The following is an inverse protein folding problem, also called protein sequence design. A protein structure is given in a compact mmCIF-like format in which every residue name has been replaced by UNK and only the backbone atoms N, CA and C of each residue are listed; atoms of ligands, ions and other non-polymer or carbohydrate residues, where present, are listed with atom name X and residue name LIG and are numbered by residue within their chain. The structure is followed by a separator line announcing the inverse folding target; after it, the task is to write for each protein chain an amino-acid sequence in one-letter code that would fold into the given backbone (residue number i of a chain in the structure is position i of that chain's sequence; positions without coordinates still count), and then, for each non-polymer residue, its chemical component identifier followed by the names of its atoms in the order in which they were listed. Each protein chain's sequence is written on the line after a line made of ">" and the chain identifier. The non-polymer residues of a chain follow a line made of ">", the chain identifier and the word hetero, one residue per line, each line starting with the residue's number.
data_IF_168386989705
#
_entry.id   IF_168386989705
#
_cell.length_a   1.000
_cell.length_b   1.000
_cell.length_c   1.000
_cell.angle_alpha   90.00
_cell.angle_beta   90.00
_cell.angle_gamma   90.00
#
_symmetry.space_group_name_H-M   'P 1'
#
loop_
_entity.id
_entity.type
_entity.pdbx_description
1 polymer ?
#
# COMPACT_ATOMS: atom_id res chain seq x y z
N UNK A 1 7.48 11.08 13.26
CA UNK A 1 6.37 11.26 11.93
C UNK A 1 5.09 10.21 12.24
N UNK A 2 4.14 10.73 12.18
CA UNK A 2 2.81 10.09 12.04
C UNK A 2 1.75 10.48 11.27
N UNK A 3 0.41 9.22 10.79
CA UNK A 3 -0.14 9.70 9.92
C UNK A 3 -1.42 8.91 11.22
N UNK A 4 -1.98 9.97 11.41
CA UNK A 4 -2.98 10.38 12.26
C UNK A 4 -4.46 10.91 11.42
N UNK A 5 -5.62 9.68 11.36
CA UNK A 5 -7.12 9.95 11.35
C UNK A 5 -8.17 10.19 12.49
N UNK A 6 -8.61 10.93 12.80
CA UNK A 6 -9.43 11.21 13.40
C UNK A 6 -10.81 11.49 13.07
N UNK A 7 -11.99 10.96 13.56
CA UNK A 7 -13.03 10.78 13.21
C UNK A 7 -13.60 10.91 12.39
N UNK A 8 -12.81 10.15 10.81
CA UNK A 8 -13.24 10.31 10.08
C UNK A 8 -14.64 9.16 9.21
N UNK A 9 -15.66 10.35 8.90
CA UNK A 9 -16.31 9.67 8.45
C UNK A 9 -16.52 9.78 6.65
N UNK A 10 -16.75 8.60 5.79
CA UNK A 10 -16.92 8.87 4.44
C UNK A 10 -18.32 8.64 4.01
N UNK A 11 -19.14 9.15 2.99
CA UNK A 11 -20.49 8.76 2.30
C UNK A 11 -20.09 9.23 1.02
N UNK A 12 -20.36 8.08 0.12
CA UNK A 12 -20.58 7.64 -0.85
C UNK A 12 -21.82 8.06 -2.08
N UNK A 13 -22.54 8.38 -2.60
CA UNK A 13 -23.92 8.38 -2.99
C UNK A 13 -24.94 8.28 -2.43
N UNK A 14 -24.89 9.14 -0.65
CA UNK A 14 -25.64 8.28 -0.20
C UNK A 14 -25.89 7.30 0.74
N UNK A 15 -24.04 6.40 0.31
CA UNK A 15 -24.17 5.37 1.47
C UNK A 15 -23.28 5.80 2.46
N UNK A 16 -22.99 5.33 3.42
CA UNK A 16 -21.75 5.59 4.52
C UNK A 16 -21.04 4.52 4.53
N UNK A 17 -19.59 4.94 3.73
CA UNK A 17 -18.24 3.88 3.75
C UNK A 17 -17.72 4.01 4.56
N UNK A 18 -17.58 4.78 5.57
CA UNK A 18 -16.89 4.53 6.41
C UNK A 18 -17.54 5.25 7.83
N UNK A 19 -17.15 5.21 8.79
CA UNK A 19 -18.13 5.81 10.33
C UNK A 19 -16.79 5.89 11.28
N UNK A 20 -16.57 7.09 11.74
CA UNK A 20 -16.05 7.55 13.23
C UNK A 20 -14.90 6.46 13.25
N UNK A 21 -13.93 6.42 12.16
CA UNK A 21 -12.37 5.80 11.97
C UNK A 21 -12.11 6.63 12.50
N UNK A 22 -10.96 5.78 13.87
CA UNK A 22 -10.28 6.62 14.39
C UNK A 22 -8.80 5.51 14.47
N UNK A 23 -7.63 6.42 13.39
CA UNK A 23 -6.19 5.03 13.63
C UNK A 23 -5.40 6.22 13.62
N UNK A 24 -4.14 5.30 14.21
CA UNK A 24 -2.85 5.95 14.08
C UNK A 24 -1.99 4.71 12.90
N UNK A 25 -1.16 5.14 12.06
CA UNK A 25 0.08 4.53 11.37
C UNK A 25 1.13 5.24 12.02
N UNK A 26 1.87 3.74 12.41
CA UNK A 26 3.05 3.71 13.16
C UNK A 26 4.21 4.24 11.73
N UNK A 27 4.98 4.97 12.78
CA UNK A 27 6.15 5.35 11.63
C UNK A 27 7.04 3.95 11.64
N UNK A 28 7.80 3.91 10.26
CA UNK A 28 8.58 3.18 9.50
C UNK A 28 8.13 1.49 10.05
N UNK A 29 6.87 1.42 10.43
CA UNK A 29 5.96 0.34 9.93
C UNK A 29 5.22 -0.19 9.11
N UNK A 30 5.15 -1.82 8.62
CA UNK A 30 3.95 -1.87 7.68
C UNK A 30 2.69 -2.49 8.32
N UNK A 31 1.86 -1.75 7.68
CA UNK A 31 0.22 -1.71 8.45
C UNK A 31 -0.64 -2.26 7.29
N UNK A 32 -1.30 -3.60 7.48
CA UNK A 32 -2.37 -4.55 6.66
C UNK A 32 -3.00 -3.85 7.16
N UNK A 33 -4.02 -3.39 6.21
CA UNK A 33 -5.56 -3.43 6.58
C UNK A 33 -6.09 -4.64 5.47
N UNK A 34 -6.94 -5.10 6.42
CA UNK A 34 -7.72 -6.23 6.16
C UNK A 34 -9.23 -6.13 6.36
N UNK A 35 -9.92 -6.80 5.85
CA UNK A 35 -11.61 -6.92 5.96
C UNK A 35 -12.32 -7.59 4.83
N UNK A 36 -13.58 -7.60 5.07
CA UNK A 36 -14.53 -8.24 4.00
C UNK A 36 -15.02 -6.98 2.52
N UNK A 37 -14.89 -7.72 1.60
CA UNK A 37 -15.33 -7.10 0.66
C UNK A 37 -16.24 -6.04 0.66
N UNK A 38 -16.08 -4.68 0.34
CA UNK A 38 -16.59 -3.44 0.92
C UNK A 38 -17.28 -2.85 1.73
N UNK A 39 -15.68 -3.42 3.06
CA UNK A 39 -16.24 -2.79 4.35
C UNK A 39 -15.50 -1.48 4.37
N UNK A 40 -14.15 -0.88 3.04
CA UNK A 40 -14.22 0.72 3.08
C UNK A 40 -12.54 0.66 3.30
N UNK A 41 -12.19 -0.27 3.30
CA UNK A 41 -10.78 -0.55 3.20
C UNK A 41 -9.96 0.45 1.71
N UNK A 42 -10.18 0.37 0.44
CA UNK A 42 -9.67 0.70 -0.57
C UNK A 42 -10.15 2.53 -0.42
N UNK A 43 -11.60 2.80 0.11
CA UNK A 43 -11.98 4.16 0.36
C UNK A 43 -11.06 4.48 1.74
N UNK A 44 -10.77 4.43 2.72
CA UNK A 44 -9.40 4.67 3.76
C UNK A 44 -8.35 5.12 2.86
N UNK A 45 -7.38 4.21 2.22
CA UNK A 45 -6.51 4.31 1.58
C UNK A 45 -6.73 5.30 0.53
N UNK A 46 -7.77 5.58 -0.07
CA UNK A 46 -8.34 6.68 -1.17
C UNK A 46 -7.93 8.02 -0.55
N UNK A 47 -8.67 8.09 0.70
CA UNK A 47 -8.65 9.31 1.72
C UNK A 47 -7.45 9.79 2.19
N UNK A 48 -6.46 8.96 2.81
CA UNK A 48 -5.17 9.22 3.27
C UNK A 48 -4.17 9.37 1.68
N UNK A 49 -4.34 8.86 0.45
CA UNK A 49 -4.29 9.49 -0.95
C UNK A 49 -4.32 10.71 -1.05
N UNK A 50 -5.26 11.26 -0.36
CA UNK A 50 -5.84 12.65 -0.88
C UNK A 50 -6.61 12.87 -2.71
N UNK A 51 -7.12 11.64 -2.55
CA UNK A 51 -7.43 11.04 -3.92
C UNK A 51 -9.32 11.06 -3.64
N UNK A 52 -9.61 10.71 -2.57
CA UNK A 52 -11.18 11.38 -1.89
C UNK A 52 -10.41 12.20 -1.14
N UNK A 53 -11.58 13.63 -1.39
CA UNK A 53 -11.67 14.66 -0.61
C UNK A 53 -12.59 15.00 0.18
N UNK A 54 -13.61 14.42 -0.15
CA UNK A 54 -15.26 14.03 0.77
C UNK A 54 -15.26 13.48 1.52
N UNK A 55 -15.14 14.27 2.87
CA UNK A 55 -14.93 13.33 4.13
C UNK A 55 -15.02 14.05 5.64
N UNK A 56 -16.07 13.88 6.47
CA UNK A 56 -15.62 14.14 7.81
C UNK A 56 -14.69 14.26 8.21
N UNK A 57 -14.08 14.56 10.02
CA UNK A 57 -13.28 14.37 10.43
C UNK A 57 -11.77 14.77 9.92
N UNK A 58 -10.50 14.06 10.50
CA UNK A 58 -9.28 14.77 10.39
C UNK A 58 -8.62 14.00 9.97
N UNK A 59 -7.57 13.99 8.62
CA UNK A 59 -6.42 13.35 8.46
C UNK A 59 -5.01 14.39 8.74
N UNK A 60 -4.12 13.25 9.45
CA UNK A 60 -2.89 14.55 9.81
C UNK A 60 -1.73 13.61 9.12
N UNK A 61 -1.07 14.20 8.42
CA UNK A 61 0.38 13.90 8.29
C UNK A 61 1.29 14.89 9.34
N UNK A 62 2.40 14.24 10.51
CA UNK A 62 2.94 14.90 11.56
C UNK A 62 2.25 16.23 11.96
N UNK A 63 0.99 16.17 12.53
CA UNK A 63 0.24 17.11 13.04
C UNK A 63 -0.62 18.17 12.00
N UNK A 64 -0.10 18.41 10.69
CA UNK A 64 -0.85 18.66 9.62
C UNK A 64 -2.06 18.54 8.57
N UNK A 65 -2.93 18.99 8.57
CA UNK A 65 -4.00 18.23 8.50
C UNK A 65 -3.78 18.06 6.73
N UNK A 66 -3.81 17.00 5.93
CA UNK A 66 -3.63 16.59 4.27
C UNK A 66 -3.76 17.68 3.52
N UNK A 67 -5.08 18.17 3.92
CA UNK A 67 -6.12 19.17 3.13
C UNK A 67 -5.65 20.23 2.86
N UNK A 68 -4.82 20.84 4.22
CA UNK A 68 -3.54 22.07 3.70
C UNK A 68 -2.21 22.31 3.13
N UNK A 69 -1.50 21.13 3.27
CA UNK A 69 -0.69 20.54 2.36
C UNK A 69 -0.48 20.89 0.95
N UNK A 70 -0.13 21.59 0.22
CA UNK A 70 -0.32 21.20 -1.19
C UNK A 70 0.09 19.93 -1.91
N UNK A 71 -0.66 19.78 -3.16
CA UNK A 71 -0.44 18.32 -3.65
C UNK A 71 0.60 17.94 -4.15
N UNK A 72 2.04 19.00 -4.50
CA UNK A 72 3.08 19.07 -4.69
C UNK A 72 3.94 18.39 -3.25
N UNK A 73 3.84 19.03 -2.57
CA UNK A 73 4.47 18.93 -0.75
C UNK A 73 4.08 17.61 -0.54
N UNK A 74 2.79 17.03 -0.93
CA UNK A 74 2.31 15.97 -0.03
C UNK A 74 3.03 14.90 -1.13
N UNK A 75 2.78 15.15 -2.30
CA UNK A 75 3.33 13.92 -3.35
C UNK A 75 4.65 13.34 -3.08
N UNK A 76 5.40 14.69 -2.55
CA UNK A 76 7.14 14.16 -2.16
C UNK A 76 7.08 13.18 -1.10
N UNK A 77 6.33 13.57 -0.49
CA UNK A 77 6.01 12.34 1.10
C UNK A 77 5.64 11.46 0.95
N UNK A 78 4.64 10.88 0.11
CA UNK A 78 3.58 9.70 -0.11
C UNK A 78 3.14 9.55 -1.54
N UNK A 79 3.89 7.97 -1.63
CA UNK A 79 3.70 7.73 -2.99
C UNK A 79 2.10 6.52 -2.97
N UNK A 80 1.78 5.90 -4.07
CA UNK A 80 0.27 5.66 -4.10
C UNK A 80 0.70 4.42 -5.40
N UNK A 81 0.42 3.18 -5.33
CA UNK A 81 0.53 2.15 -5.91
C UNK A 81 -1.03 1.73 -5.61
N UNK A 82 -1.98 1.95 -7.10
CA UNK A 82 -3.54 1.70 -7.01
C UNK A 82 -3.71 0.14 -6.99
N UNK A 83 -4.94 -0.31 -7.00
CA UNK A 83 -5.23 -1.53 -7.90
C UNK A 83 -5.15 -1.06 -9.64
N UNK A 84 -5.38 -2.21 -10.25
CA UNK A 84 -5.72 -2.09 -11.80
C UNK A 84 -4.83 -0.61 -12.69
N UNK A 85 -3.58 -0.95 -11.80
CA UNK A 85 -2.74 -0.15 -12.90
C UNK A 85 -2.82 -0.50 -14.14
N UNK A 86 -2.06 0.78 -15.32
CA UNK A 86 -2.55 0.66 -16.64
C UNK A 86 -1.39 1.36 -16.99
N UNK A 87 -0.86 1.33 -17.93
CA UNK A 87 0.44 2.61 -18.96
C UNK A 87 -0.13 2.35 -20.38
N UNK A 88 0.45 3.35 -20.96
CA UNK A 88 0.22 3.68 -22.44
C UNK A 88 1.49 2.95 -22.62
N UNK A 89 0.46 2.10 -24.49
CA UNK A 89 1.12 0.90 -25.07
C UNK A 89 3.01 0.74 -25.13
N UNK A 90 3.22 1.92 -25.30
CA UNK A 90 4.71 2.28 -25.69
C UNK A 90 5.39 2.89 -24.50
N UNK A 91 5.47 3.40 -23.50
CA UNK A 91 5.85 3.56 -22.51
C UNK A 91 6.79 2.70 -22.06
N UNK A 92 8.00 2.94 -22.05
CA UNK A 92 9.41 1.57 -21.23
C UNK A 92 9.29 1.90 -19.99
N UNK A 93 9.78 0.69 -19.57
CA UNK A 93 10.16 0.71 -17.69
C UNK A 93 10.75 1.74 -17.65
N UNK A 94 11.71 2.42 -17.84
CA UNK A 94 12.55 3.51 -17.56
C UNK A 94 11.83 4.91 -17.68
N UNK A 95 10.96 4.59 -18.73
CA UNK A 95 10.29 6.20 -18.78
C UNK A 95 9.34 6.14 -17.73
N UNK A 96 7.89 5.15 -17.45
CA UNK A 96 7.32 4.54 -16.23
C UNK A 96 8.22 5.19 -14.90
N UNK A 97 9.08 4.73 -14.70
CA UNK A 97 9.62 4.86 -13.41
C UNK A 97 10.36 6.26 -12.90
N UNK A 98 10.42 6.94 -14.12
CA UNK A 98 10.88 8.63 -14.39
C UNK A 98 9.48 9.19 -13.98
N UNK A 99 8.62 8.69 -14.08
CA UNK A 99 7.19 9.77 -13.59
C UNK A 99 7.22 9.80 -12.10
N UNK A 100 7.95 8.46 -11.70
CA UNK A 100 7.88 9.12 -9.71
C UNK A 100 8.55 10.25 -9.20
N UNK A 101 9.15 10.81 -10.60
CA UNK A 101 9.89 11.75 -10.41
C UNK A 101 9.35 13.23 -10.72
N UNK A 102 8.08 13.23 -10.96
CA UNK A 102 7.14 14.44 -11.21
C UNK A 102 7.00 15.07 -10.35
N UNK A 103 6.87 15.11 -9.00
CA UNK A 103 6.36 15.76 -7.93
C UNK A 103 7.90 16.71 -7.47
N UNK A 104 9.16 16.09 -8.05
CA UNK A 104 10.48 17.46 -8.11
C UNK A 104 10.56 18.46 -9.17
N UNK A 105 9.71 17.82 -10.29
CA UNK A 105 9.89 19.04 -11.66
C UNK A 105 9.76 20.34 -11.14
N UNK A 106 10.71 20.98 -11.37
CA UNK A 106 10.41 22.12 -11.75
C UNK A 106 9.67 22.38 -12.68
N UNK A 107 8.26 23.36 -13.67
CA UNK A 107 7.57 23.95 -14.55
C UNK A 107 8.71 24.47 -15.64
N UNK A 108 9.67 24.93 -15.26
CA UNK A 108 10.73 26.06 -15.47
C UNK A 108 11.59 25.32 -16.10
N UNK A 109 12.43 23.97 -15.55
CA UNK A 109 13.86 23.32 -15.86
C UNK A 109 13.84 22.24 -16.67
N UNK A 110 13.93 22.15 -17.92
CA UNK A 110 13.19 20.91 -19.02
C UNK A 110 14.17 19.79 -18.53
N UNK A 111 15.39 20.12 -17.92
CA UNK A 111 16.75 18.76 -17.78
C UNK A 111 16.43 18.22 -16.37
N UNK A 112 16.51 17.14 -16.98
CA UNK A 112 16.62 15.97 -15.42
C UNK A 112 17.83 16.65 -14.74
N UNK A 113 17.69 16.83 -13.27
CA UNK A 113 19.16 16.53 -12.58
C UNK A 113 19.50 15.10 -12.40
N UNK A 114 21.22 15.17 -12.00
CA UNK A 114 21.57 13.92 -11.64
C UNK A 114 20.87 13.35 -10.61
N UNK A 115 20.34 13.47 -9.47
CA UNK A 115 19.52 13.63 -8.41
C UNK A 115 18.49 12.67 -9.48
N UNK A 116 17.53 13.15 -10.17
CA UNK A 116 16.40 12.38 -10.83
C UNK A 116 16.84 11.41 -11.55
N UNK A 117 18.37 11.43 -11.77
CA UNK A 117 18.92 10.30 -13.12
C UNK A 117 19.28 8.88 -11.52
N UNK A 118 19.74 9.26 -11.08
CA UNK A 118 20.22 8.23 -9.87
C UNK A 118 18.58 7.59 -9.31
N UNK A 119 17.77 8.66 -8.88
CA UNK A 119 16.61 8.10 -8.06
C UNK A 119 15.93 7.07 -9.14
N UNK A 120 15.77 7.06 -10.61
CA UNK A 120 15.74 6.03 -11.16
C UNK A 120 16.56 4.90 -11.56
N UNK A 121 17.55 6.02 -11.78
CA UNK A 121 18.61 3.79 -12.29
C UNK A 121 18.59 3.08 -10.78
N UNK A 122 18.67 3.68 -9.02
CA UNK A 122 18.50 3.04 -8.02
C UNK A 122 17.40 2.31 -7.97
N UNK A 123 15.82 2.63 -8.22
CA UNK A 123 14.38 2.08 -8.00
C UNK A 123 14.75 0.94 -9.15
N UNK A 124 15.23 1.46 -10.31
CA UNK A 124 15.31 0.13 -10.95
C UNK A 124 15.93 -1.17 -10.79
N UNK A 125 17.04 -0.98 -10.27
CA UNK A 125 18.11 -1.72 -10.00
C UNK A 125 17.51 -2.65 -8.55
N UNK A 126 16.85 -1.85 -7.66
CA UNK A 126 16.42 -1.88 -6.56
C UNK A 126 15.28 -3.18 -6.81
N UNK A 127 14.47 -3.20 -7.87
CA UNK A 127 13.60 -4.08 -8.56
C UNK A 127 13.72 -4.86 -9.44
N UNK A 128 15.08 -5.03 -9.47
CA UNK A 128 15.75 -6.33 -10.26
C UNK A 128 14.99 -6.18 -11.99
N UNK A 129 15.17 -4.67 -12.52
CA UNK A 129 14.63 -4.91 -13.70
C UNK A 129 15.74 -4.00 -14.69
N UNK A 130 16.92 -4.12 -14.72
CA UNK A 130 17.98 -3.64 -14.92
C UNK A 130 17.83 -4.12 -17.16
N UNK A 131 17.68 -5.40 -16.59
CA UNK A 131 18.09 -5.56 -18.25
C UNK A 131 16.37 -5.52 -19.14
N UNK A 132 15.41 -5.42 -17.90
CA UNK A 132 14.27 -5.17 -19.08
C UNK A 132 13.81 -3.67 -18.55
N UNK A 133 14.72 -2.41 -18.19
CA UNK A 133 14.82 -0.84 -18.55
C UNK A 133 14.28 -0.31 -19.70
N UNK A 134 14.41 -1.02 -20.99
CA UNK A 134 14.13 -0.48 -22.45
C UNK A 134 12.85 -0.79 -22.84
N UNK A 135 12.10 -2.23 -22.32
CA UNK A 135 10.84 -2.83 -22.59
C UNK A 135 9.95 -1.98 -22.31
N UNK A 136 8.82 -1.90 -23.63
CA UNK A 136 7.87 -1.53 -22.88
C UNK A 136 6.90 -2.47 -22.01
N UNK A 137 6.14 -1.53 -21.26
CA UNK A 137 5.33 -2.20 -19.40
C UNK A 137 4.76 -3.11 -20.25
N UNK A 138 3.60 -3.16 -21.10
CA UNK A 138 2.42 -3.73 -21.44
C UNK A 138 3.26 -4.98 -22.03
N UNK A 139 4.22 -5.02 -22.72
CA UNK A 139 5.32 -6.32 -22.87
C UNK A 139 5.94 -7.20 -21.85
N UNK A 140 5.38 -7.29 -20.63
CA UNK A 140 6.28 -7.65 -19.28
C UNK A 140 5.12 -8.74 -18.29
N UNK A 141 5.23 -9.47 -17.81
CA UNK A 141 4.80 -10.45 -17.20
C UNK A 141 3.91 -9.73 -16.32
N UNK A 142 3.05 -10.16 -15.61
CA UNK A 142 2.19 -9.51 -14.25
C UNK A 142 2.80 -8.99 -13.27
N UNK A 143 3.95 -10.08 -12.85
CA UNK A 143 4.71 -9.71 -11.50
C UNK A 143 5.76 -8.30 -12.20
N UNK A 144 6.20 -8.87 -13.23
CA UNK A 144 7.34 -7.51 -14.09
C UNK A 144 7.01 -6.51 -14.04
N UNK A 145 5.58 -6.48 -14.68
CA UNK A 145 5.06 -5.02 -14.80
C UNK A 145 4.65 -4.37 -13.26
N UNK A 146 4.45 -5.88 -12.01
CA UNK A 146 4.10 -4.77 -10.55
C UNK A 146 5.50 -4.34 -10.24
N UNK A 147 6.17 -5.18 -10.43
CA UNK A 147 7.25 -4.63 -9.80
C UNK A 147 8.15 -3.04 -10.90
N UNK A 148 7.74 -2.73 -12.04
CA UNK A 148 7.67 -1.20 -12.47
C UNK A 148 7.25 -0.68 -12.10
N UNK A 149 6.08 -0.39 -11.10
CA UNK A 149 4.90 0.37 -10.93
C UNK A 149 5.57 0.39 -9.40
N UNK A 150 6.16 -0.31 -8.67
CA UNK A 150 6.90 -0.46 -7.67
C UNK A 150 7.94 0.48 -7.76
N UNK A 151 9.05 0.12 -8.76
CA UNK A 151 9.70 0.78 -8.69
C UNK A 151 9.76 2.11 -9.20
N UNK A 152 8.39 2.66 -10.19
CA UNK A 152 8.18 4.29 -9.92
C UNK A 152 7.87 4.76 -8.06
N UNK A 153 7.28 4.29 -7.83
CA UNK A 153 6.76 4.70 -6.10
C UNK A 153 8.19 4.76 -5.80
N UNK A 154 9.27 3.45 -5.65
CA UNK A 154 10.43 3.92 -4.96
C UNK A 154 10.95 4.99 -5.49
N UNK A 155 11.49 5.57 -6.90
CA UNK A 155 11.80 6.44 -7.58
C UNK A 155 11.73 7.95 -6.82
N UNK A 156 10.21 7.90 -6.48
CA UNK A 156 9.79 8.95 -5.95
C UNK A 156 10.41 9.26 -4.29
N UNK A 157 10.84 8.01 -3.79
CA UNK A 157 11.68 8.39 -2.28
C UNK A 157 10.72 9.04 -1.41
N UNK A 158 9.76 8.18 -1.08
CA UNK A 158 8.54 8.95 -0.23
C UNK A 158 8.91 8.18 1.54
N UNK A 159 8.57 8.98 2.15
CA UNK A 159 8.35 8.88 3.90
C UNK A 159 7.29 7.60 4.10
N UNK A 160 6.26 7.89 2.86
CA UNK A 160 4.63 6.81 2.83
C UNK A 160 4.68 6.26 2.15
N UNK A 161 4.30 5.15 1.88
CA UNK A 161 3.69 3.80 0.66
C UNK A 161 2.55 3.22 0.73
N UNK A 162 1.26 4.00 0.31
CA UNK A 162 0.31 3.51 -0.02
C UNK A 162 0.41 2.12 -1.31
N UNK A 163 -0.33 0.68 -0.82
CA UNK A 163 -0.58 -0.19 -1.80
C UNK A 163 -2.27 -0.65 -1.29
N UNK A 164 -2.63 -0.46 -2.57
CA UNK A 164 -4.14 -0.95 -2.96
C UNK A 164 -4.16 -2.86 -3.40
N UNK A 165 -3.64 -3.68 -2.21
CA UNK A 165 -4.02 -4.80 -3.56
C UNK A 165 -2.80 -5.26 -4.13
N UNK A 166 -1.41 -5.30 -3.40
CA UNK A 166 -0.41 -5.12 -4.87
C UNK A 166 -0.11 -6.77 -4.96
N UNK A 167 -0.64 -8.20 -4.59
CA UNK A 167 -0.67 -8.98 -5.33
C UNK A 167 -1.79 -9.79 -6.02
N UNK A 168 -2.88 -8.99 -6.10
CA UNK A 168 -3.49 -9.53 -6.58
C UNK A 168 -3.57 -9.61 -8.07
N UNK A 169 -3.99 -10.88 -8.73
CA UNK A 169 -3.40 -11.67 -10.14
C UNK A 169 -2.08 -11.68 -10.28
N UNK A 170 -1.25 -11.83 -9.40
CA UNK A 170 -0.13 -12.44 -9.26
C UNK A 170 -0.08 -14.35 -9.37
N UNK A 171 0.43 -15.26 -9.37
CA UNK A 171 1.55 -16.24 -9.13
C UNK A 171 1.99 -16.24 -8.01
N UNK A 172 2.20 -17.12 -7.12
CA UNK A 172 2.60 -17.25 -5.89
C UNK A 172 4.19 -16.69 -5.91
N UNK A 173 5.03 -17.09 -6.30
CA UNK A 173 6.40 -16.74 -6.91
C UNK A 173 6.37 -14.99 -7.12
N UNK A 174 5.70 -14.58 -7.24
CA UNK A 174 5.35 -13.07 -7.87
C UNK A 174 4.75 -12.44 -6.64
N UNK A 175 4.24 -12.94 -5.94
CA UNK A 175 3.56 -12.33 -4.72
C UNK A 175 4.76 -12.35 -3.84
N UNK A 176 5.41 -13.38 -3.84
CA UNK A 176 6.83 -13.34 -2.65
C UNK A 176 7.33 -12.21 -2.88
N UNK A 177 7.70 -11.77 -4.52
CA UNK A 177 8.76 -11.15 -4.63
C UNK A 177 8.10 -9.96 -4.83
N UNK A 178 7.30 -9.40 -4.93
CA UNK A 178 6.32 -8.14 -4.09
C UNK A 178 6.73 -7.92 -2.62
N UNK A 179 6.39 -9.05 -2.26
CA UNK A 179 5.72 -8.30 -0.77
C UNK A 179 7.41 -8.36 0.27
N UNK A 180 8.24 -8.95 -0.09
CA UNK A 180 10.02 -9.12 -0.52
C UNK A 180 10.53 -7.72 -0.72
N UNK A 181 10.16 -7.56 -1.85
CA UNK A 181 10.20 -6.03 -2.33
C UNK A 181 10.05 -4.90 -1.15
N UNK A 182 8.37 -5.03 -1.38
CA UNK A 182 8.03 -3.96 0.44
C UNK A 182 8.79 -4.01 1.64
N UNK A 183 8.91 -5.33 1.91
CA UNK A 183 9.47 -5.08 3.18
C UNK A 183 11.31 -4.90 3.35
N UNK A 184 11.92 -4.85 2.08
CA UNK A 184 13.13 -4.08 2.68
C UNK A 184 12.93 -2.70 1.81
N UNK A 185 11.88 -2.12 1.41
CA UNK A 185 12.34 -0.76 1.22
C UNK A 185 11.87 -0.35 2.35
N UNK A 186 10.96 -0.64 3.18
CA UNK A 186 10.63 -0.25 4.50
C UNK A 186 11.97 -0.52 5.81
N UNK A 187 12.48 -1.26 5.50
CA UNK A 187 13.60 -2.16 6.55
C UNK A 187 15.00 -0.82 6.30
N UNK A 188 14.98 -1.31 4.55
CA UNK A 188 16.55 -0.23 4.39
C UNK A 188 16.29 1.27 4.60
N UNK A 189 15.35 1.63 3.54
CA UNK A 189 15.21 3.08 3.52
C UNK A 189 13.82 3.62 4.97
N UNK A 190 13.36 2.97 5.55
CA UNK A 190 12.90 3.62 6.76
C UNK A 190 11.27 3.83 5.82
N UNK A 191 10.98 3.68 4.91
CA UNK A 191 9.52 3.48 4.46
C UNK A 191 8.50 3.35 5.52
N UNK A 192 7.48 3.60 6.08
CA UNK A 192 6.37 3.40 6.23
C UNK A 192 5.34 3.20 5.01
N UNK A 193 4.87 1.57 5.33
CA UNK A 193 3.80 0.92 4.33
C UNK A 193 2.47 0.80 4.96
N UNK A 194 1.56 1.48 4.20
CA UNK A 194 0.06 1.02 4.59
C UNK A 194 -0.71 0.15 3.41
N UNK A 195 -0.79 -0.98 3.27
CA UNK A 195 -1.73 -1.91 2.23
C UNK A 195 -2.52 -2.60 3.13
N UNK A 196 -3.43 -2.42 1.51
CA UNK A 196 -4.73 -3.59 1.31
C UNK A 196 -4.12 -4.53 1.50
N UNK A 197 -4.89 -5.99 1.77
CA UNK A 197 -4.43 -7.44 1.89
C UNK A 197 -5.88 -8.10 2.06
N UNK A 198 -5.47 -9.33 0.80
CA UNK A 198 -6.78 -10.14 1.09
C UNK A 198 -6.34 -11.35 1.78
N UNK A 199 -5.18 -11.71 1.21
CA UNK A 199 -4.18 -13.04 1.89
C UNK A 199 -4.00 -12.80 3.45
N UNK A 200 -4.34 -13.45 4.46
CA UNK A 200 -4.34 -13.05 5.48
C UNK A 200 -3.16 -13.77 5.93
N UNK A 201 -2.52 -14.30 4.97
CA UNK A 201 -1.43 -15.16 5.57
C UNK A 201 -0.09 -14.01 4.83
N UNK A 202 -0.40 -13.08 3.87
CA UNK A 202 0.44 -12.43 3.63
C UNK A 202 0.59 -11.20 4.68
N UNK A 203 -0.55 -10.72 5.37
CA UNK A 203 -0.85 -10.16 6.19
C UNK A 203 -0.24 -10.84 7.68
N UNK A 204 -0.23 -11.46 7.96
CA UNK A 204 0.48 -12.26 9.35
C UNK A 204 2.14 -12.11 8.87
N UNK A 205 2.42 -12.81 7.86
CA UNK A 205 4.04 -13.00 7.38
C UNK A 205 4.76 -11.61 7.28
N UNK A 206 3.88 -10.78 6.78
CA UNK A 206 4.77 -9.15 6.27
C UNK A 206 4.13 -7.72 7.24
N UNK A 207 3.51 -8.02 7.66
CA UNK A 207 2.76 -7.10 8.32
C UNK A 207 3.29 -7.07 9.90
N UNK A 208 4.06 -5.35 10.71
CA UNK A 208 4.12 -5.19 11.68
C UNK A 208 2.79 -4.60 12.79
N UNK A 209 2.16 -4.62 12.14
CA UNK A 209 0.46 -4.24 12.75
C UNK A 209 -0.72 -4.48 11.49
N UNK A 210 -1.65 -4.54 11.92
CA UNK A 210 -2.96 -5.29 11.43
C UNK A 210 -4.21 -4.59 11.69
N UNK A 211 -4.64 -3.72 10.97
CA UNK A 211 -6.12 -3.16 10.80
C UNK A 211 -7.21 -4.04 10.51
N UNK A 212 -8.14 -4.28 11.63
CA UNK A 212 -9.27 -4.99 10.63
C UNK A 212 -10.63 -4.09 10.51
N UNK A 213 -10.58 -3.64 9.47
CA UNK A 213 -12.26 -2.95 9.12
C UNK A 213 -13.56 -3.57 9.14
N UNK A 214 -14.57 -3.42 9.24
CA UNK A 214 -15.86 -4.18 9.18
C UNK A 214 -16.93 -3.33 9.67
N UNK A 215 -18.02 -3.30 9.01
CA UNK A 215 -19.35 -2.71 9.23
C UNK A 215 -19.01 -1.29 9.35
N UNK A 216 -18.22 -0.85 8.61
CA UNK A 216 -17.72 0.89 8.02
C UNK A 216 -17.00 1.37 9.11
N UNK A 217 -16.23 0.57 10.10
CA UNK A 217 -15.71 1.00 11.24
C UNK A 217 -14.19 0.17 11.80
N UNK A 218 -13.45 0.51 12.31
CA UNK A 218 -12.08 -0.27 12.91
C UNK A 218 -12.64 -1.19 14.20
N UNK A 219 -12.28 -2.59 13.76
CA UNK A 219 -13.01 -3.63 14.25
C UNK A 219 -11.69 -4.38 15.35
N UNK A 220 -10.46 -4.13 15.06
CA UNK A 220 -9.70 -4.06 15.68
C UNK A 220 -8.06 -4.04 15.19
N UNK A 221 -7.28 -3.20 15.64
CA UNK A 221 -5.96 -2.56 15.36
C UNK A 221 -4.62 -3.10 16.44
N UNK A 222 -3.98 -3.96 15.86
CA UNK A 222 -2.80 -4.23 17.18
C UNK A 222 -1.94 -5.06 16.11
N UNK A 223 -0.98 -6.09 16.96
CA UNK A 223 -0.04 -7.07 15.94
C UNK A 223 -0.50 -8.31 15.61
N UNK A 224 -0.06 -8.70 15.01
CA UNK A 224 -0.40 -9.39 13.37
C UNK A 224 -1.27 -10.98 14.77
N UNK A 225 -0.41 -11.54 15.54
CA UNK A 225 -1.01 -12.18 16.41
C UNK A 225 -2.02 -12.46 17.20
N UNK A 226 -2.21 -11.22 17.50
CA UNK A 226 -3.46 -10.65 18.45
C UNK A 226 -4.28 -10.46 18.41
N UNK A 227 -4.27 -9.48 16.98
CA UNK A 227 -5.35 -9.71 16.41
C UNK A 227 -6.03 -10.64 15.15
N UNK A 228 -5.08 -11.29 14.59
CA UNK A 228 -5.58 -12.54 13.83
C UNK A 228 -5.92 -13.54 14.82
N UNK A 229 -6.51 -13.70 15.25
CA UNK A 229 -7.30 -14.72 15.90
C UNK A 229 -8.58 -15.74 15.33
N UNK A 230 -8.59 -16.95 15.62
CA UNK A 230 -9.60 -17.92 15.38
C UNK A 230 -11.27 -17.41 15.41
N UNK A 231 -11.16 -16.88 16.45
CA UNK A 231 -12.58 -15.94 16.68
C UNK A 231 -12.67 -15.10 15.84
N UNK A 232 -12.08 -13.87 15.64
CA UNK A 232 -12.10 -12.56 15.30
C UNK A 232 -12.42 -13.43 13.53
N UNK A 233 -11.49 -14.37 13.12
CA UNK A 233 -12.04 -14.86 11.39
C UNK A 233 -13.29 -14.84 11.63
N UNK A 234 -13.60 -16.18 12.23
CA UNK A 234 -14.92 -16.41 12.74
C UNK A 234 -16.24 -14.98 12.18
N UNK A 235 -16.23 -14.03 13.24
CA UNK A 235 -16.97 -13.13 13.38
C UNK A 235 -16.86 -11.98 12.28
N UNK A 236 -15.50 -11.84 12.17
CA UNK A 236 -15.39 -10.64 10.58
C UNK A 236 -15.60 -11.74 9.50
N UNK A 237 -15.36 -12.87 8.82
CA UNK A 237 -15.08 -13.28 7.40
C UNK A 237 -16.41 -14.28 7.35
N UNK A 238 -17.21 -15.21 8.46
CA UNK A 238 -17.63 -16.32 8.52
C UNK A 238 -17.25 -17.47 8.33
N UNK A 239 -15.55 -17.63 8.23
CA UNK A 239 -14.99 -18.69 8.05
C UNK A 239 -14.42 -19.28 9.21
N UNK A 240 -14.52 -20.51 9.06
CA UNK A 240 -13.77 -21.81 10.48
C UNK A 240 -12.46 -21.63 10.21
N UNK A 241 -11.54 -21.57 10.76
CA UNK A 241 -10.27 -21.51 10.76
C UNK A 241 -9.64 -22.17 12.05
N UNK A 242 -8.09 -23.14 11.34
CA UNK A 242 -7.03 -23.42 12.41
C UNK A 242 -5.98 -22.73 12.18
N UNK A 243 -5.19 -22.49 13.08
CA UNK A 243 -4.24 -21.48 13.19
C UNK A 243 -3.05 -22.72 13.78
N UNK A 244 -2.01 -22.09 12.60
CA UNK A 244 -0.95 -23.63 13.41
C UNK A 244 0.59 -22.54 13.41
N UNK A 245 2.05 -23.45 13.42
CA UNK A 245 2.94 -22.86 12.94
C UNK A 245 3.71 -23.45 12.05
N UNK A 246 4.24 -23.40 11.04
CA UNK A 246 4.84 -23.93 9.97
C UNK A 246 6.23 -23.87 10.29
N UNK A 247 7.20 -24.67 9.14
CA UNK A 247 8.28 -25.34 9.74
C UNK A 247 9.25 -23.87 10.34
N UNK A 248 8.99 -22.78 9.96
CA UNK A 248 9.95 -21.59 10.30
C UNK A 248 9.28 -21.35 11.52
N UNK A 249 8.43 -21.39 12.18
CA UNK A 249 7.72 -21.14 13.43
C UNK A 249 6.80 -19.92 13.25
N UNK A 250 6.29 -19.47 12.04
CA UNK A 250 5.47 -18.47 11.30
C UNK A 250 3.85 -19.29 11.59
N UNK A 251 3.13 -17.91 11.96
CA UNK A 251 2.18 -18.68 12.08
C UNK A 251 0.94 -18.72 10.59
N UNK A 252 0.60 -19.49 10.66
CA UNK A 252 -0.33 -19.82 9.18
C UNK A 252 -1.75 -19.91 9.89
N UNK A 253 -2.83 -19.52 8.78
CA UNK A 253 -4.21 -19.45 9.14
C UNK A 253 -4.67 -20.32 7.69
N UNK A 254 -5.54 -21.18 8.44
CA UNK A 254 -5.79 -22.48 6.98
C UNK A 254 -7.43 -22.55 7.57
N UNK A 255 -8.26 -21.95 6.28
CA UNK A 255 -9.86 -22.07 6.17
C UNK A 255 -10.09 -23.54 6.28
N UNK A 256 -11.27 -24.14 7.15
CA UNK A 256 -12.03 -25.34 7.42
C UNK A 256 -13.29 -25.31 6.23
N UNK A 257 -13.75 -23.88 7.01
CA UNK A 257 -15.59 -24.44 6.14
C UNK A 257 -15.92 -23.11 6.69
N UNK A 258 -17.04 -22.56 6.23
CA UNK A 258 -18.05 -21.33 6.11
C UNK A 258 -18.72 -21.70 7.67
N UNK A 259 -19.20 -20.63 8.53
CA UNK A 259 -19.78 -20.84 9.44
C UNK A 259 -21.45 -20.44 9.26
#
# INVERSE_FOLDING_TARGET
>A
MSVNVKNLSVEIEGKEILHNVNIEFTERKRTAIIGPNGAGKSTLLRVLAKLNTSYTGQVLMDGEDIRDISRKKYARRLAVLPQGLSAPADITVRALVDYGRFPYRSWHSGSRNDDDIHAVDSAIRYTKLEALRNRQVMSLSGGERQRAWIAMALAQQPDYLLLDEPTTYLDIAHQLEVMDIVRQMNREHGITVIMVLHDINHALQYADEIVVIKNHGIYAHGAPNDVLTVDMIGRVFGVKADIFRNSLGASVLSPVSLI
#
